data_IF_417098601909
#
_entry.id   IF_417098601909
#
_cell.length_a   1.000
_cell.length_b   1.000
_cell.length_c   1.000
_cell.angle_alpha   90.00
_cell.angle_beta   90.00
_cell.angle_gamma   90.00
#
_symmetry.space_group_name_H-M   'P 1'
#
loop_
_entity.id
_entity.type
_entity.pdbx_description
1 polymer ?
#
# COMPACT_ATOMS: atom_id res chain seq x y z
N UNK A 1 -12.87 26.06 -6.34
CA UNK A 1 -12.11 25.02 -6.04
C UNK A 1 -10.68 25.13 -5.29
N UNK A 2 -9.97 23.89 -4.75
CA UNK A 2 -8.80 23.74 -3.58
C UNK A 2 -7.85 22.42 -3.84
N UNK A 3 -6.79 22.20 -3.50
CA UNK A 3 -5.67 21.36 -3.30
C UNK A 3 -5.88 20.77 -1.97
N UNK A 4 -5.37 19.36 -1.91
CA UNK A 4 -5.56 19.18 -0.42
C UNK A 4 -4.09 17.87 -0.80
N UNK A 5 -2.95 18.38 0.15
CA UNK A 5 -2.06 17.54 -0.10
C UNK A 5 -1.15 17.60 0.93
N UNK A 6 0.11 16.61 1.41
CA UNK A 6 1.29 17.32 2.22
C UNK A 6 1.68 18.30 2.41
N UNK A 7 1.86 19.12 3.64
CA UNK A 7 1.97 20.45 3.91
C UNK A 7 3.21 20.46 3.09
N UNK A 8 4.56 19.65 2.98
CA UNK A 8 5.67 19.89 2.22
C UNK A 8 5.67 19.55 0.96
N UNK A 9 4.42 18.96 0.37
CA UNK A 9 4.24 19.15 -0.86
C UNK A 9 4.38 20.38 -2.03
N UNK A 10 5.04 20.30 -3.41
CA UNK A 10 4.90 21.47 -4.18
C UNK A 10 4.79 21.09 -5.25
N UNK A 11 4.35 19.68 -5.74
CA UNK A 11 3.47 19.37 -6.85
C UNK A 11 2.07 19.01 -6.83
N UNK A 12 1.47 19.96 -6.91
CA UNK A 12 0.08 19.40 -6.70
C UNK A 12 -0.85 18.99 -7.76
N UNK A 13 -0.34 17.51 -8.42
CA UNK A 13 -1.29 17.01 -9.22
C UNK A 13 -2.73 16.99 -9.12
N UNK A 14 -3.45 17.27 -8.58
CA UNK A 14 -5.14 17.42 -8.32
C UNK A 14 -5.62 18.37 -7.64
N UNK A 15 -7.37 18.78 -7.91
CA UNK A 15 -7.58 19.44 -7.62
C UNK A 15 -8.95 19.21 -7.19
N UNK A 16 -9.70 19.36 -6.07
CA UNK A 16 -11.24 19.63 -6.25
C UNK A 16 -12.18 20.70 -6.31
N UNK A 17 -13.46 20.54 -7.25
CA UNK A 17 -14.24 21.70 -6.94
C UNK A 17 -15.58 21.03 -6.83
N UNK A 18 -16.92 21.88 -6.35
CA UNK A 18 -18.24 21.17 -5.69
C UNK A 18 -19.01 22.81 -6.24
N UNK A 19 -20.18 22.41 -6.76
CA UNK A 19 -21.20 23.43 -7.09
C UNK A 19 -22.24 22.60 -6.88
N UNK A 20 -23.09 23.35 -5.83
CA UNK A 20 -24.41 23.01 -5.58
C UNK A 20 -25.22 23.66 -6.21
N UNK A 21 -26.47 23.00 -7.07
CA UNK A 21 -27.40 23.17 -8.23
C UNK A 21 -28.67 23.62 -7.53
N UNK A 22 -29.15 24.33 -8.08
CA UNK A 22 -31.00 24.51 -7.72
C UNK A 22 -31.70 23.39 -6.95
N UNK A 23 -31.69 22.45 -8.12
CA UNK A 23 -32.35 21.21 -7.98
C UNK A 23 -32.08 20.22 -7.18
N UNK A 24 -31.18 20.44 -6.01
CA UNK A 24 -30.36 20.06 -4.93
C UNK A 24 -29.41 18.54 -5.81
N UNK A 25 -28.80 19.03 -6.95
CA UNK A 25 -27.79 18.32 -7.17
C UNK A 25 -26.49 18.96 -7.27
N UNK A 26 -25.33 17.99 -7.01
CA UNK A 26 -24.10 18.78 -6.57
C UNK A 26 -23.11 18.06 -7.94
N UNK A 27 -22.64 19.33 -8.89
CA UNK A 27 -21.32 18.97 -9.61
C UNK A 27 -20.21 18.73 -8.73
N UNK A 28 -19.64 17.59 -8.80
CA UNK A 28 -17.80 17.44 -8.20
C UNK A 28 -16.79 17.61 -9.32
N UNK A 29 -15.88 18.21 -9.74
CA UNK A 29 -14.83 18.36 -10.62
C UNK A 29 -13.55 17.39 -9.93
N UNK A 30 -13.44 16.51 -10.22
CA UNK A 30 -12.00 15.82 -10.74
C UNK A 30 -10.50 17.03 -11.35
N UNK A 31 -9.98 17.59 -11.03
CA UNK A 31 -8.82 18.85 -11.86
C UNK A 31 -7.84 18.23 -11.95
N UNK A 32 -7.30 17.51 -13.25
CA UNK A 32 -5.84 17.06 -12.72
C UNK A 32 -4.96 17.68 -13.68
N UNK A 33 -3.69 17.88 -12.93
CA UNK A 33 -2.61 18.78 -14.06
C UNK A 33 -2.52 18.50 -15.73
N UNK A 34 -2.39 19.17 -16.89
CA UNK A 34 -2.17 18.50 -18.07
C UNK A 34 -1.12 19.23 -18.35
N UNK A 35 -0.45 18.25 -18.09
CA UNK A 35 1.16 17.67 -18.37
C UNK A 35 1.44 17.83 -20.09
N UNK A 36 0.12 16.86 -20.51
CA UNK A 36 0.29 17.00 -21.81
C UNK A 36 0.56 17.62 -22.17
N UNK A 37 -0.27 19.16 -22.23
CA UNK A 37 0.14 20.23 -22.97
C UNK A 37 1.87 20.87 -22.67
N UNK A 38 2.53 20.92 -22.04
CA UNK A 38 3.79 21.09 -21.90
C UNK A 38 5.05 20.13 -22.27
N UNK A 39 4.27 18.77 -21.74
CA UNK A 39 5.25 17.61 -22.57
C UNK A 39 4.89 16.70 -23.98
N UNK A 40 4.98 17.32 -24.90
CA UNK A 40 4.63 17.15 -25.86
C UNK A 40 5.18 15.93 -26.84
N UNK A 41 4.80 14.46 -27.30
CA UNK A 41 5.38 13.63 -28.16
C UNK A 41 6.62 13.88 -28.51
N UNK A 42 7.30 12.95 -28.17
CA UNK A 42 8.57 12.98 -29.37
C UNK A 42 9.95 14.14 -29.07
N UNK A 43 9.21 15.15 -27.93
CA UNK A 43 9.98 15.95 -27.69
C UNK A 43 11.30 15.28 -26.71
N UNK A 44 12.55 16.04 -26.41
CA UNK A 44 13.46 15.86 -25.67
C UNK A 44 12.66 15.17 -24.15
N UNK A 45 11.68 16.57 -23.57
CA UNK A 45 11.31 16.22 -22.20
C UNK A 45 10.11 15.39 -22.13
N UNK A 46 9.80 14.39 -23.48
CA UNK A 46 8.89 13.57 -23.57
C UNK A 46 9.70 12.00 -23.67
N UNK A 47 11.17 12.36 -24.13
CA UNK A 47 11.80 10.81 -23.88
C UNK A 47 12.50 10.68 -22.66
N UNK A 48 13.01 11.59 -21.94
CA UNK A 48 13.52 11.83 -20.45
C UNK A 48 12.36 11.09 -19.74
N UNK A 49 10.69 11.68 -19.64
CA UNK A 49 9.79 11.27 -19.04
C UNK A 49 9.00 9.86 -19.03
N UNK A 50 9.58 9.51 -20.20
CA UNK A 50 9.31 8.09 -20.64
C UNK A 50 9.89 7.18 -19.93
N UNK A 51 11.80 7.63 -20.01
CA UNK A 51 12.99 7.41 -19.58
C UNK A 51 12.98 6.85 -17.78
N UNK A 52 12.83 7.77 -17.24
CA UNK A 52 12.20 7.68 -16.08
C UNK A 52 10.94 7.49 -15.82
N UNK A 53 9.64 6.86 -16.60
CA UNK A 53 8.86 6.90 -16.12
C UNK A 53 8.30 7.23 -14.81
N UNK A 54 8.70 7.30 -13.70
CA UNK A 54 7.91 7.74 -12.08
C UNK A 54 8.84 8.57 -11.58
N UNK A 55 8.36 9.42 -10.86
CA UNK A 55 9.65 9.89 -10.07
C UNK A 55 9.17 8.92 -8.82
N UNK A 56 10.68 9.02 -7.98
CA UNK A 56 11.11 8.16 -6.95
C UNK A 56 11.34 8.93 -5.82
N UNK A 57 10.40 8.84 -4.49
CA UNK A 57 10.42 9.10 -3.43
C UNK A 57 11.05 8.40 -2.54
N UNK A 58 12.65 8.66 -2.09
CA UNK A 58 13.65 8.42 -1.59
C UNK A 58 12.89 9.18 0.18
N UNK A 59 13.55 8.46 1.16
CA UNK A 59 13.46 9.25 2.57
C UNK A 59 13.88 10.90 2.84
N UNK A 60 15.02 11.04 2.28
CA UNK A 60 15.52 12.42 2.48
C UNK A 60 15.38 13.21 0.92
N UNK A 61 15.14 12.62 -0.08
CA UNK A 61 14.67 13.81 -1.82
C UNK A 61 13.96 12.68 -2.28
N UNK A 62 13.43 13.49 -3.09
CA UNK A 62 12.61 13.18 -4.42
C UNK A 62 13.58 13.26 -5.67
N UNK A 63 13.56 12.41 -6.68
CA UNK A 63 14.19 12.16 -8.06
C UNK A 63 12.58 12.22 -9.06
N UNK A 64 12.48 13.46 -9.20
CA UNK A 64 11.19 13.39 -9.74
C UNK A 64 11.41 13.13 -11.54
N UNK A 65 10.30 13.37 -11.91
CA UNK A 65 10.28 12.50 -13.74
C UNK A 65 10.14 13.59 -14.18
N UNK A 66 9.86 14.67 -14.02
CA UNK A 66 9.74 16.27 -14.94
C UNK A 66 10.65 17.04 -14.07
N UNK A 67 11.59 17.84 -14.91
CA UNK A 67 12.27 19.18 -14.58
C UNK A 67 11.43 19.70 -13.25
N UNK A 68 11.65 20.05 -11.96
CA UNK A 68 11.20 20.97 -11.20
C UNK A 68 10.22 22.52 -11.49
N UNK A 69 10.86 22.65 -12.42
CA UNK A 69 10.50 24.41 -13.14
C UNK A 69 8.91 23.95 -13.83
N UNK A 70 8.89 22.32 -14.27
CA UNK A 70 7.24 22.19 -14.44
C UNK A 70 6.43 21.46 -13.52
N UNK A 71 7.68 20.79 -12.85
CA UNK A 71 6.25 20.13 -11.88
C UNK A 71 5.88 20.85 -10.38
N UNK A 72 6.61 21.71 -9.99
CA UNK A 72 6.54 22.40 -9.01
C UNK A 72 5.49 23.66 -9.38
N UNK A 73 5.80 23.75 -10.66
CA UNK A 73 5.40 25.59 -11.39
C UNK A 73 4.54 25.67 -12.23
N UNK A 74 4.34 25.22 -12.77
CA UNK A 74 3.61 25.52 -14.04
C UNK A 74 2.76 24.35 -14.48
N UNK A 75 2.85 23.07 -14.23
CA UNK A 75 1.88 22.08 -14.13
C UNK A 75 0.84 21.76 -12.19
N UNK A 76 2.15 22.54 -11.14
CA UNK A 76 1.39 22.50 -9.75
C UNK A 76 0.03 23.04 -10.05
N UNK A 77 -0.92 22.64 -9.20
CA UNK A 77 -2.45 23.14 -9.86
C UNK A 77 -2.23 24.62 -8.24
N UNK A 78 -0.57 25.37 -8.18
CA UNK A 78 -0.90 26.74 -6.73
C UNK A 78 -2.36 27.15 -6.73
N UNK A 79 -2.84 27.81 -5.58
CA UNK A 79 -3.24 28.85 -4.91
C UNK A 79 -3.46 30.24 -6.10
N UNK A 80 -4.40 30.59 -6.39
CA UNK A 80 -4.73 31.60 -6.73
C UNK A 80 -3.93 32.22 -7.99
N UNK A 81 -3.98 31.13 -8.94
CA UNK A 81 -3.04 31.11 -10.47
C UNK A 81 -4.23 30.26 -11.28
N UNK A 82 -4.15 30.98 -12.43
CA UNK A 82 -5.32 29.74 -13.34
C UNK A 82 -3.88 28.78 -13.97
N UNK A 83 -4.41 27.58 -13.90
CA UNK A 83 -3.76 26.27 -13.98
C UNK A 83 -4.57 25.53 -15.14
N UNK A 84 -3.25 24.83 -15.95
CA UNK A 84 -4.63 24.20 -17.27
C UNK A 84 -4.73 22.62 -16.84
N UNK A 85 -5.49 22.40 -17.22
CA UNK A 85 -6.29 20.86 -16.54
C UNK A 85 -6.82 19.97 -17.29
N UNK A 86 -6.67 18.89 -17.36
CA UNK A 86 -7.57 17.39 -18.06
C UNK A 86 -8.51 17.12 -16.40
N UNK A 87 -9.53 17.64 -16.43
CA UNK A 87 -11.16 17.33 -15.90
C UNK A 87 -11.88 16.22 -16.15
N UNK A 88 -12.09 15.65 -14.91
CA UNK A 88 -13.80 14.32 -14.60
C UNK A 88 -14.16 15.15 -14.05
N UNK A 89 -15.22 15.39 -15.02
CA UNK A 89 -16.87 16.26 -13.88
C UNK A 89 -17.71 15.24 -14.11
N UNK A 90 -18.43 15.26 -12.36
CA UNK A 90 -19.53 14.61 -12.43
C UNK A 90 -20.54 14.82 -11.75
N UNK A 91 -21.82 14.77 -11.70
CA UNK A 91 -22.87 15.46 -11.68
C UNK A 91 -23.73 14.44 -10.60
N UNK A 92 -23.76 14.58 -9.46
CA UNK A 92 -24.46 14.14 -8.70
C UNK A 92 -26.09 14.01 -8.12
N UNK A 93 -26.62 13.39 -8.66
CA UNK A 93 -28.30 13.62 -8.21
C UNK A 93 -28.41 13.56 -6.68
N UNK A 94 -29.45 14.52 -6.13
CA UNK A 94 -29.86 13.89 -4.35
C UNK A 94 -29.37 12.77 -3.93
N UNK A 95 -30.24 12.10 -4.89
CA UNK A 95 -29.82 10.62 -3.86
C UNK A 95 -28.32 10.12 -4.07
N UNK A 96 -27.21 10.87 -4.35
CA UNK A 96 -26.03 10.72 -4.37
C UNK A 96 -25.82 10.11 -5.49
N UNK A 97 -26.06 9.63 -6.71
CA UNK A 97 -25.93 8.20 -7.87
C UNK A 97 -25.04 9.60 -9.02
N UNK A 98 -24.08 9.07 -9.45
CA UNK A 98 -23.90 10.00 -10.76
C UNK A 98 -24.69 9.88 -11.82
N UNK A 99 -25.43 10.81 -12.20
CA UNK A 99 -26.12 10.88 -13.19
C UNK A 99 -25.44 11.19 -14.87
N UNK A 100 -24.57 12.03 -14.63
CA UNK A 100 -23.76 12.74 -15.49
C UNK A 100 -22.26 13.02 -15.37
N UNK A 101 -21.49 12.82 -16.31
CA UNK A 101 -20.36 12.44 -16.67
C UNK A 101 -19.24 13.25 -17.80
N UNK A 102 -18.33 13.70 -17.56
CA UNK A 102 -17.87 14.47 -18.43
C UNK A 102 -16.57 14.84 -18.26
N UNK A 103 -15.47 14.45 -19.23
CA UNK A 103 -14.25 14.21 -19.82
C UNK A 103 -13.69 15.67 -20.79
N UNK A 104 -13.02 16.82 -20.06
CA UNK A 104 -11.89 17.75 -21.17
C UNK A 104 -10.73 18.56 -20.42
N UNK A 105 -10.41 19.03 -21.17
CA UNK A 105 -9.22 19.97 -20.95
C UNK A 105 -10.10 21.39 -20.64
N UNK A 106 -9.86 22.03 -18.95
CA UNK A 106 -10.36 22.94 -18.45
C UNK A 106 -9.18 23.73 -17.87
N UNK A 107 -9.38 25.12 -17.87
CA UNK A 107 -8.70 26.08 -16.74
C UNK A 107 -9.61 26.03 -15.54
N UNK A 108 -8.87 25.99 -14.29
CA UNK A 108 -9.15 26.41 -12.75
C UNK A 108 -8.26 27.06 -12.30
N UNK A 109 -9.19 28.16 -11.20
CA UNK A 109 -8.50 29.19 -10.65
C UNK A 109 -8.15 28.38 -8.84
N UNK A 110 -7.86 28.15 -7.99
CA UNK A 110 -7.28 27.18 -7.12
C UNK A 110 -7.51 28.14 -5.99
N UNK A 111 -9.01 28.38 -5.25
CA UNK A 111 -9.26 29.18 -4.09
C UNK A 111 -8.31 28.74 -3.32
N UNK A 112 -7.75 27.62 -3.04
CA UNK A 112 -7.43 26.98 -1.69
C UNK A 112 -6.08 25.97 -1.57
N UNK A 113 -5.26 25.85 -0.85
CA UNK A 113 -4.46 24.82 -0.50
C UNK A 113 -4.67 24.26 0.99
N UNK A 114 -5.15 23.46 1.36
CA UNK A 114 -5.41 22.47 2.40
C UNK A 114 -4.29 21.70 2.16
N UNK A 115 -3.63 21.37 3.41
CA UNK A 115 -3.07 20.47 4.17
C UNK A 115 -3.93 18.97 4.13
N UNK A 116 -3.78 18.12 4.20
CA UNK A 116 -4.60 16.86 4.87
C UNK A 116 -4.94 17.27 6.41
N UNK A 117 -3.70 17.84 7.03
CA UNK A 117 -4.74 18.17 8.66
C UNK A 117 -5.39 19.43 8.99
N UNK A 118 -5.03 20.48 8.08
CA UNK A 118 -6.09 21.35 7.95
C UNK A 118 -7.42 20.92 7.70
N UNK A 119 -7.78 20.67 6.50
CA UNK A 119 -8.52 19.95 6.12
C UNK A 119 -9.24 18.78 7.13
N UNK A 120 -8.84 18.19 7.69
CA UNK A 120 -9.20 17.19 8.60
C UNK A 120 -9.75 17.93 9.61
N UNK A 121 -9.42 19.05 10.00
CA UNK A 121 -9.64 19.88 11.41
C UNK A 121 -10.89 20.32 10.85
N UNK A 122 -11.10 21.03 9.72
CA UNK A 122 -12.69 21.66 8.70
C UNK A 122 -13.87 20.24 9.53
N UNK A 123 -13.30 19.08 8.63
CA UNK A 123 -13.95 18.37 8.77
C UNK A 123 -14.27 17.38 9.82
N UNK A 124 -13.52 17.71 11.13
CA UNK A 124 -14.10 17.36 12.81
C UNK A 124 -14.16 18.39 13.04
N UNK A 125 -14.30 20.10 13.38
CA UNK A 125 -14.35 20.86 13.97
C UNK A 125 -16.24 21.05 13.64
N UNK A 126 -16.64 20.82 12.21
CA UNK A 126 -18.04 21.22 11.83
C UNK A 126 -17.84 22.66 11.16
N UNK A 127 -17.02 23.06 11.13
CA UNK A 127 -16.94 24.72 10.84
C UNK A 127 -15.78 25.20 10.07
N UNK A 128 -15.85 26.62 9.83
CA UNK A 128 -14.35 26.84 8.74
C UNK A 128 -14.56 27.10 7.20
N UNK A 129 -13.63 27.53 6.46
CA UNK A 129 -13.22 28.03 4.91
C UNK A 129 -13.65 26.30 4.58
N UNK A 130 -14.86 26.86 3.68
CA UNK A 130 -15.28 25.54 2.90
C UNK A 130 -15.47 24.54 3.21
N UNK A 131 -16.16 24.66 4.41
CA UNK A 131 -16.61 23.27 5.35
C UNK A 131 -17.68 22.73 4.65
N UNK A 132 -18.68 23.23 3.99
CA UNK A 132 -20.02 22.57 3.48
C UNK A 132 -19.46 21.67 1.99
N UNK A 133 -18.28 21.89 1.08
CA UNK A 133 -17.85 21.38 0.13
C UNK A 133 -17.26 19.99 0.98
N UNK A 134 -16.15 20.28 1.94
CA UNK A 134 -15.22 19.51 2.40
C UNK A 134 -16.09 18.24 2.91
N UNK A 135 -17.44 18.63 3.76
CA UNK A 135 -18.71 18.19 4.30
C UNK A 135 -18.64 16.87 3.05
N UNK A 136 -19.44 17.53 2.25
CA UNK A 136 -20.07 16.76 1.40
C UNK A 136 -18.95 15.80 0.59
N UNK A 137 -18.00 16.26 0.07
CA UNK A 137 -16.85 15.11 -0.35
C UNK A 137 -16.50 14.20 0.37
N UNK A 138 -16.52 14.73 2.09
CA UNK A 138 -16.34 13.47 2.73
C UNK A 138 -17.16 12.22 3.09
N UNK A 139 -18.34 13.00 2.83
CA UNK A 139 -19.87 12.40 2.83
C UNK A 139 -19.92 11.53 1.79
N UNK A 140 -19.54 11.65 0.49
CA UNK A 140 -19.50 11.01 -0.46
C UNK A 140 -18.62 9.87 -0.52
N UNK A 141 -16.98 10.64 -0.36
CA UNK A 141 -16.11 9.40 -0.25
C UNK A 141 -16.40 7.99 1.13
N UNK A 142 -17.04 8.11 1.93
CA UNK A 142 -17.70 7.12 2.72
C UNK A 142 -18.26 6.52 2.33
N UNK A 143 -19.48 6.52 1.34
CA UNK A 143 -20.25 6.05 0.89
C UNK A 143 -19.80 5.42 -0.57
N UNK A 144 -18.84 6.10 -1.24
CA UNK A 144 -18.16 5.40 -2.47
C UNK A 144 -17.13 4.21 -1.50
N UNK A 145 -16.27 4.55 -1.03
CA UNK A 145 -15.42 3.78 -0.20
C UNK A 145 -16.35 2.44 0.28
N UNK A 146 -17.49 2.55 0.94
CA UNK A 146 -18.42 1.57 1.68
C UNK A 146 -19.18 0.75 0.44
N UNK A 147 -19.17 0.97 -0.44
CA UNK A 147 -19.85 0.52 -2.01
C UNK A 147 -18.69 -0.44 -2.54
N UNK A 148 -17.45 0.17 -2.38
CA UNK A 148 -16.22 -0.40 -3.29
C UNK A 148 -16.02 -1.62 -2.44
N UNK A 149 -15.96 -1.71 -1.24
CA UNK A 149 -16.07 -2.85 -0.42
C UNK A 149 -16.83 -3.78 -0.19
N UNK A 150 -18.22 -3.57 0.02
CA UNK A 150 -19.65 -4.23 -0.29
C UNK A 150 -19.35 -4.85 -1.72
N UNK A 151 -18.67 -5.00 -2.81
CA UNK A 151 -17.92 -5.49 -4.37
C UNK A 151 -16.84 -6.15 -4.40
N UNK A 152 -16.21 -6.33 -3.04
CA UNK A 152 -14.92 -7.14 -2.40
C UNK A 152 -13.71 -6.40 -2.61
N UNK A 153 -13.51 -5.30 -3.09
CA UNK A 153 -12.41 -4.32 -2.77
C UNK A 153 -11.72 -4.76 -1.76
N UNK A 154 -9.96 -5.34 -1.31
CA UNK A 154 -9.54 -5.41 0.18
C UNK A 154 -8.71 -4.14 0.67
N UNK A 155 -8.97 -4.12 2.00
CA UNK A 155 -8.39 -3.23 2.68
C UNK A 155 -7.14 -3.21 3.32
N UNK A 156 -5.59 -3.56 2.36
CA UNK A 156 -4.49 -3.57 3.10
C UNK A 156 -4.15 -2.66 3.71
N UNK A 157 -4.47 -1.78 4.94
CA UNK A 157 -3.73 -1.07 5.78
C UNK A 157 -2.73 -1.61 6.06
N UNK A 158 -1.02 -0.63 5.44
CA UNK A 158 -0.21 -1.00 5.76
C UNK A 158 0.31 0.21 6.54
N UNK A 159 0.90 0.09 7.68
CA UNK A 159 1.79 0.91 8.37
C UNK A 159 2.45 1.65 7.79
N UNK A 160 2.32 3.02 7.02
CA UNK A 160 3.50 3.04 6.59
C UNK A 160 5.11 4.18 7.28
N UNK A 161 6.06 3.55 7.59
CA UNK A 161 6.86 4.19 8.33
C UNK A 161 7.44 5.46 8.08
N UNK A 162 7.58 6.84 8.43
CA UNK A 162 7.95 8.06 8.01
C UNK A 162 9.42 8.32 9.05
N UNK A 163 10.37 9.98 8.76
CA UNK A 163 11.20 9.48 9.11
C UNK A 163 11.08 11.56 9.35
N UNK A 164 11.09 12.04 10.51
CA UNK A 164 11.99 12.80 10.72
C UNK A 164 13.31 13.49 10.45
N UNK A 165 13.75 14.39 9.78
CA UNK A 165 14.99 14.05 9.45
C UNK A 165 15.66 15.74 10.29
N UNK A 166 16.79 15.69 10.41
CA UNK A 166 17.13 16.76 10.89
C UNK A 166 18.16 17.57 9.43
N UNK A 167 19.00 18.60 9.74
CA UNK A 167 19.28 19.66 8.92
C UNK A 167 20.68 18.65 7.54
N UNK A 168 21.05 17.92 8.58
CA UNK A 168 22.26 17.15 7.79
C UNK A 168 21.43 15.67 7.32
N UNK A 169 19.84 15.75 7.18
CA UNK A 169 19.23 14.58 6.53
C UNK A 169 19.31 13.11 7.16
N UNK A 170 19.92 13.35 8.58
CA UNK A 170 19.76 12.12 9.52
C UNK A 170 18.64 11.72 10.81
N UNK A 171 17.58 10.58 10.26
CA UNK A 171 16.58 10.76 11.25
C UNK A 171 16.47 10.67 12.88
N UNK A 172 16.00 11.50 13.32
CA UNK A 172 15.85 12.01 15.21
C UNK A 172 14.57 11.44 15.29
N UNK A 173 13.20 11.16 14.52
CA UNK A 173 12.50 10.39 14.93
C UNK A 173 12.34 9.09 14.04
N UNK A 174 11.36 8.19 13.95
CA UNK A 174 10.80 7.16 13.30
C UNK A 174 9.01 7.16 14.09
N UNK A 175 8.01 7.23 12.96
CA UNK A 175 6.87 7.41 13.55
C UNK A 175 6.12 7.00 12.08
N UNK A 176 4.28 6.44 12.27
CA UNK A 176 3.76 5.76 11.41
C UNK A 176 2.51 6.79 10.98
N UNK A 177 2.36 6.98 9.84
CA UNK A 177 1.99 7.63 9.36
C UNK A 177 0.35 7.56 9.38
N UNK A 178 -0.46 8.69 10.11
CA UNK A 178 -2.24 7.93 10.66
C UNK A 178 -2.54 8.74 8.80
N UNK A 179 -3.13 7.86 8.57
CA UNK A 179 -4.57 7.94 7.35
C UNK A 179 -5.71 7.94 7.82
N UNK A 180 -6.15 9.56 7.79
CA UNK A 180 -7.84 9.82 8.51
C UNK A 180 -8.71 10.16 7.19
N UNK A 181 -9.85 10.67 7.28
CA UNK A 181 -10.80 11.05 6.59
C UNK A 181 -10.39 11.99 5.17
N UNK A 182 -9.74 13.08 5.29
CA UNK A 182 -9.19 13.80 4.59
C UNK A 182 -8.15 13.04 3.41
N UNK A 183 -7.45 12.07 3.68
CA UNK A 183 -6.73 11.53 2.74
C UNK A 183 -7.31 10.23 2.53
N UNK A 184 -8.59 9.90 2.79
CA UNK A 184 -9.24 8.92 2.39
C UNK A 184 -10.21 9.69 1.15
N UNK A 185 -10.73 11.08 1.31
CA UNK A 185 -11.32 11.87 0.58
C UNK A 185 -11.03 11.57 -0.54
N UNK A 186 -9.80 12.54 -0.57
CA UNK A 186 -8.57 12.86 -2.00
C UNK A 186 -8.61 11.15 -2.20
N UNK A 187 -8.32 9.96 -1.95
CA UNK A 187 -8.23 8.55 -2.35
C UNK A 187 -9.01 8.14 -3.29
N UNK A 188 -10.50 8.41 -2.05
CA UNK A 188 -11.73 7.67 -3.46
C UNK A 188 -12.26 8.63 -4.27
N UNK A 189 -11.85 10.17 -4.42
CA UNK A 189 -12.23 11.28 -5.67
C UNK A 189 -11.22 10.33 -6.90
N UNK A 190 -10.15 10.67 -6.51
CA UNK A 190 -8.82 9.75 -7.45
C UNK A 190 -9.31 8.24 -8.30
N UNK A 191 -10.04 7.65 -7.40
CA UNK A 191 -9.94 5.96 -7.79
C UNK A 191 -11.31 6.21 -8.69
N UNK A 192 -12.50 7.26 -8.07
CA UNK A 192 -13.43 7.76 -9.14
C UNK A 192 -13.26 7.75 -10.21
N UNK A 193 -12.21 8.60 -10.54
CA UNK A 193 -11.77 9.17 -11.68
C UNK A 193 -11.15 8.40 -12.83
N UNK A 194 -10.35 7.71 -12.14
CA UNK A 194 -9.47 6.55 -12.71
C UNK A 194 -10.09 5.51 -13.33
N UNK A 195 -11.34 5.55 -12.61
CA UNK A 195 -12.79 4.05 -12.95
C UNK A 195 -12.94 4.98 -14.07
N UNK A 196 -13.67 5.83 -14.09
CA UNK A 196 -14.53 6.35 -14.95
C UNK A 196 -13.79 6.90 -16.42
N UNK A 197 -12.82 7.05 -16.34
CA UNK A 197 -11.97 7.44 -17.74
C UNK A 197 -11.72 5.82 -18.27
N UNK A 198 -11.44 4.82 -17.61
CA UNK A 198 -11.23 3.75 -17.74
C UNK A 198 -12.19 2.64 -18.35
N UNK A 199 -13.40 3.43 -17.76
CA UNK A 199 -14.89 3.00 -18.16
C UNK A 199 -15.15 3.43 -19.50
N UNK A 200 -15.21 4.45 -19.56
CA UNK A 200 -15.31 5.52 -20.53
C UNK A 200 -14.49 5.16 -21.63
N UNK A 201 -13.55 5.04 -21.96
CA UNK A 201 -12.61 4.28 -22.92
C UNK A 201 -13.20 2.88 -23.45
N UNK A 202 -13.31 2.12 -22.11
CA UNK A 202 -13.83 0.57 -22.66
C UNK A 202 -15.42 0.52 -23.56
N UNK A 203 -15.93 1.14 -22.69
CA UNK A 203 -17.54 1.26 -23.28
C UNK A 203 -17.59 1.56 -25.16
N UNK A 204 -16.50 2.82 -25.21
CA UNK A 204 -16.45 3.68 -26.53
C UNK A 204 -16.03 2.71 -27.31
N UNK A 205 -14.74 1.52 -26.79
CA UNK A 205 -14.24 0.53 -27.25
C UNK A 205 -15.07 -0.42 -27.65
N UNK A 206 -16.12 -0.62 -27.37
CA UNK A 206 -16.82 -1.93 -27.21
C UNK A 206 -17.08 -2.46 -29.25
N UNK A 207 -17.08 -1.40 -30.14
CA UNK A 207 -17.47 -1.43 -31.73
C UNK A 207 -15.68 -1.92 -32.13
N UNK A 208 -15.19 -0.74 -31.81
CA UNK A 208 -13.49 -1.03 -32.14
C UNK A 208 -12.73 -0.58 -31.07
N UNK A 209 -11.69 -1.79 -31.21
CA UNK A 209 -11.05 -1.11 -29.83
C UNK A 209 -10.63 -0.22 -30.07
N UNK A 210 -10.37 0.42 -28.59
CA UNK A 210 -9.26 1.71 -28.61
C UNK A 210 -8.21 1.14 -27.63
N UNK A 211 -6.79 1.11 -27.79
CA UNK A 211 -6.05 0.69 -27.19
C UNK A 211 -5.57 1.40 -26.39
N UNK A 212 -5.48 0.97 -24.96
CA UNK A 212 -5.19 2.21 -24.30
C UNK A 212 -4.54 1.45 -22.68
N UNK A 213 -3.81 2.30 -22.04
CA UNK A 213 -3.42 1.67 -20.73
C UNK A 213 -4.38 1.56 -19.53
N UNK A 214 -4.15 -0.01 -19.02
CA UNK A 214 -5.13 -0.37 -18.03
C UNK A 214 -3.59 -0.40 -16.73
N UNK A 215 -4.07 -0.10 -15.49
CA UNK A 215 -3.76 -1.10 -14.55
C UNK A 215 -4.32 -1.91 -14.07
N UNK A 216 -3.82 -2.83 -14.01
CA UNK A 216 -4.49 -4.19 -13.99
C UNK A 216 -3.88 -4.68 -12.67
N UNK A 217 -4.61 -5.74 -11.64
CA UNK A 217 -4.30 -6.53 -10.77
C UNK A 217 -4.52 -7.98 -10.84
N UNK A 218 -4.30 -8.67 -11.01
CA UNK A 218 -4.64 -10.35 -11.30
C UNK A 218 -5.21 -11.02 -9.82
N UNK A 219 -5.39 -11.93 -10.09
CA UNK A 219 -5.88 -12.77 -8.84
C UNK A 219 -4.88 -12.99 -7.67
N UNK A 220 -5.21 -13.68 -6.83
CA UNK A 220 -3.64 -14.27 -5.96
C UNK A 220 -3.34 -14.98 -6.21
N UNK A 221 -2.23 -15.63 -6.08
CA UNK A 221 -1.59 -16.80 -5.82
C UNK A 221 -2.64 -18.24 -5.29
N UNK A 222 -2.99 -18.65 -5.93
CA UNK A 222 -3.20 -20.03 -4.92
C UNK A 222 -2.85 -20.78 -4.11
N UNK A 223 -1.67 -21.27 -4.37
CA UNK A 223 -0.88 -21.77 -3.29
C UNK A 223 0.05 -21.16 -2.52
N UNK A 224 0.13 -20.19 -2.36
CA UNK A 224 0.36 -19.32 -1.54
C UNK A 224 -0.87 -18.56 -0.34
N UNK A 225 -2.23 -18.48 -1.14
CA UNK A 225 -3.15 -18.29 -0.41
C UNK A 225 -3.30 -19.84 0.42
N UNK A 226 -3.51 -20.83 -0.15
CA UNK A 226 -3.85 -22.36 0.56
C UNK A 226 -2.37 -22.20 1.54
N UNK A 227 -1.07 -21.85 1.96
CA UNK A 227 -0.25 -21.35 2.49
C UNK A 227 -0.72 -20.97 3.75
N UNK A 228 -1.40 -19.47 3.95
CA UNK A 228 -1.73 -18.91 4.20
C UNK A 228 -2.79 -19.12 5.33
N UNK A 229 -3.56 -19.88 4.22
CA UNK A 229 -4.77 -20.18 5.27
C UNK A 229 -4.89 -21.95 5.63
N UNK A 230 -3.89 -22.03 5.81
CA UNK A 230 -3.06 -23.04 6.81
C UNK A 230 -2.62 -22.23 8.23
N UNK A 231 -2.18 -21.76 8.03
CA UNK A 231 -1.34 -20.63 8.79
C UNK A 231 -2.07 -19.93 9.77
N UNK A 232 -3.38 -19.05 9.07
CA UNK A 232 -4.55 -18.58 9.78
C UNK A 232 -4.95 -19.67 10.58
N UNK A 233 -5.03 -21.05 10.34
CA UNK A 233 -6.15 -21.69 10.63
C UNK A 233 -5.24 -21.89 11.80
N UNK A 234 -3.75 -22.10 12.21
CA UNK A 234 -3.36 -22.80 13.41
C UNK A 234 -3.51 -21.36 14.36
N UNK A 235 -3.37 -20.26 14.15
CA UNK A 235 -3.70 -18.92 15.00
C UNK A 235 -5.15 -18.42 15.33
N UNK A 236 -6.02 -19.88 14.89
CA UNK A 236 -7.35 -20.06 15.05
C UNK A 236 -8.36 -19.12 13.68
N UNK A 237 -7.75 -18.36 13.04
CA UNK A 237 -8.25 -18.23 12.40
C UNK A 237 -8.48 -18.75 10.58
N UNK A 238 -9.95 -18.87 10.25
CA UNK A 238 -10.69 -19.90 9.42
C UNK A 238 -11.07 -19.10 8.38
N UNK A 239 -10.29 -18.82 7.11
CA UNK A 239 -10.14 -18.57 5.82
C UNK A 239 -11.19 -19.28 4.70
N UNK A 240 -12.05 -18.47 4.15
CA UNK A 240 -12.74 -19.15 3.14
C UNK A 240 -12.07 -18.92 1.14
N UNK A 241 -11.11 -20.11 0.82
CA UNK A 241 -10.33 -19.89 -0.33
C UNK A 241 -11.43 -20.42 -1.94
N UNK A 242 -12.25 -20.66 -1.77
CA UNK A 242 -12.52 -21.59 -2.94
C UNK A 242 -13.10 -20.41 -4.14
N UNK A 243 -13.19 -19.48 -3.59
CA UNK A 243 -13.53 -18.33 -4.58
C UNK A 243 -12.78 -17.25 -4.77
N UNK A 244 -12.34 -15.55 -5.32
CA UNK A 244 -11.92 -14.82 -5.15
C UNK A 244 -12.56 -14.06 -4.50
N UNK A 245 -13.60 -13.74 -4.38
CA UNK A 245 -14.66 -12.72 -3.81
C UNK A 245 -14.91 -13.52 -1.96
N UNK A 246 -14.59 -15.18 -1.74
CA UNK A 246 -14.16 -15.60 -0.81
C UNK A 246 -13.22 -15.44 0.00
N UNK A 247 -12.12 -15.56 -0.74
CA UNK A 247 -10.68 -14.68 -1.02
C UNK A 247 -10.70 -13.66 0.24
N UNK A 248 -11.44 -12.55 -0.80
CA UNK A 248 -11.39 -11.20 -0.32
C UNK A 248 -11.97 -10.88 0.89
N UNK A 249 -13.01 -11.14 1.10
CA UNK A 249 -13.95 -11.23 2.20
C UNK A 249 -12.88 -12.28 3.47
N UNK A 250 -12.91 -13.01 3.21
CA UNK A 250 -11.75 -13.51 4.36
C UNK A 250 -10.64 -12.72 4.65
N UNK A 251 -9.87 -12.35 3.75
CA UNK A 251 -8.84 -10.93 3.82
C UNK A 251 -9.23 -9.80 4.56
N UNK A 252 -10.69 -9.35 3.92
CA UNK A 252 -10.96 -7.92 5.22
C UNK A 252 -11.52 -8.20 6.59
N UNK A 253 -12.25 -9.37 6.73
CA UNK A 253 -12.40 -10.00 7.91
C UNK A 253 -11.00 -10.04 8.65
N UNK A 254 -10.05 -10.33 8.18
CA UNK A 254 -8.91 -10.83 8.61
C UNK A 254 -8.36 -9.54 9.55
N UNK A 255 -8.07 -8.29 8.51
CA UNK A 255 -7.80 -7.51 8.86
C UNK A 255 -8.73 -6.40 10.25
N UNK A 256 -10.22 -6.84 9.71
CA UNK A 256 -10.62 -6.30 11.09
C UNK A 256 -10.89 -7.33 12.60
N UNK A 257 -10.64 -8.08 12.41
CA UNK A 257 -10.09 -9.09 13.38
C UNK A 257 -8.53 -9.02 14.11
N UNK A 258 -7.72 -8.40 12.94
CA UNK A 258 -6.42 -8.06 13.40
C UNK A 258 -6.05 -7.13 14.11
N UNK A 259 -7.15 -5.87 14.29
CA UNK A 259 -7.20 -4.81 15.24
C UNK A 259 -7.64 -5.40 16.68
N UNK A 260 -8.04 -6.52 16.76
CA UNK A 260 -8.65 -6.81 18.27
C UNK A 260 -7.31 -7.95 19.05
N UNK A 261 -6.50 -8.66 17.76
CA UNK A 261 -5.81 -9.56 17.86
C UNK A 261 -4.45 -9.54 17.75
N UNK A 262 -3.08 -9.01 17.92
CA UNK A 262 -2.32 -8.92 17.63
C UNK A 262 -1.57 -9.88 16.68
N UNK A 263 -1.65 -11.23 17.23
CA UNK A 263 -1.55 -12.56 16.73
C UNK A 263 -1.49 -12.06 15.14
N UNK A 264 -2.93 -11.92 14.65
CA UNK A 264 -3.66 -12.03 13.62
C UNK A 264 -3.30 -11.20 12.79
N UNK A 265 -2.69 -9.78 13.33
CA UNK A 265 -1.73 -8.83 12.47
C UNK A 265 -0.61 -9.03 11.77
N UNK A 266 0.05 -9.96 12.36
CA UNK A 266 1.14 -10.51 11.49
C UNK A 266 0.87 -11.30 10.10
N UNK A 267 -0.45 -11.73 10.32
CA UNK A 267 -1.03 -12.05 8.40
C UNK A 267 -1.41 -11.20 7.75
N UNK A 268 -1.19 -10.02 8.05
CA UNK A 268 -1.54 -8.52 7.28
C UNK A 268 -0.58 -8.79 6.15
N UNK A 269 0.89 -8.82 6.53
CA UNK A 269 2.02 -9.00 5.58
C UNK A 269 2.07 -10.08 5.05
N UNK A 270 1.69 -11.24 5.22
CA UNK A 270 1.42 -12.44 4.81
C UNK A 270 0.29 -12.67 3.18
N UNK A 271 -0.70 -11.87 3.60
CA UNK A 271 -2.11 -11.79 2.65
C UNK A 271 -1.38 -10.96 1.61
N UNK A 272 -0.99 -9.57 1.87
CA UNK A 272 -0.44 -9.08 0.59
C UNK A 272 0.64 -9.58 -0.21
N UNK A 273 1.50 -10.33 0.33
CA UNK A 273 2.55 -11.40 -0.51
C UNK A 273 1.91 -12.29 -1.03
N UNK A 274 0.70 -12.89 -1.14
CA UNK A 274 -0.25 -13.70 -1.31
C UNK A 274 -0.64 -13.13 -3.14
N UNK A 275 -1.16 -11.66 -2.94
CA UNK A 275 -1.52 -10.97 -3.74
C UNK A 275 -0.48 -10.85 -5.31
N UNK A 276 -1.10 -10.98 -6.80
CA UNK A 276 -0.36 -10.28 -7.82
C UNK A 276 0.23 -9.06 -7.54
N UNK A 277 1.41 -8.98 -8.12
CA UNK A 277 1.79 -7.17 -8.44
C UNK A 277 0.74 -6.61 -9.06
N UNK A 278 0.44 -5.43 -9.38
CA UNK A 278 -0.22 -4.71 -10.46
C UNK A 278 0.93 -4.35 -11.37
N UNK A 279 0.31 -4.12 -12.25
CA UNK A 279 1.14 -3.52 -13.64
C UNK A 279 0.34 -2.88 -14.91
N UNK A 280 0.85 -2.11 -15.89
CA UNK A 280 0.19 -1.28 -16.59
C UNK A 280 0.62 -2.44 -17.63
N UNK A 281 -0.92 -2.68 -18.74
CA UNK A 281 -1.14 -3.44 -19.71
C UNK A 281 -1.98 -2.76 -20.30
N UNK A 282 -2.03 -2.72 -22.17
CA UNK A 282 -2.78 -2.49 -23.29
C UNK A 282 -4.05 -4.63 -22.88
N UNK A 283 -4.10 -4.97 -22.27
CA UNK A 283 -5.02 -5.79 -21.88
C UNK A 283 -5.78 -5.83 -20.42
N UNK A 284 -6.88 -5.61 -20.41
CA UNK A 284 -8.07 -5.44 -19.50
C UNK A 284 -8.27 -6.31 -19.01
N UNK A 285 -7.55 -6.51 -17.82
CA UNK A 285 -8.09 -8.03 -16.54
C UNK A 285 -8.52 -7.72 -15.41
N UNK A 286 -9.16 -6.41 -15.39
CA UNK A 286 -9.79 -5.48 -14.28
C UNK A 286 -8.58 -5.81 -13.62
N UNK A 287 -9.13 -5.21 -12.16
CA UNK A 287 -8.15 -4.76 -10.99
C UNK A 287 -9.04 -5.72 -9.85
N UNK A 288 -8.40 -6.48 -9.25
CA UNK A 288 -8.82 -7.65 -8.31
C UNK A 288 -8.64 -7.00 -6.86
N UNK A 289 -7.94 -5.96 -6.61
CA UNK A 289 -7.44 -5.42 -4.99
C UNK A 289 -8.62 -3.99 -4.72
N UNK A 290 -9.12 -3.58 -5.95
CA UNK A 290 -10.07 -2.30 -6.09
C UNK A 290 -11.26 -3.12 -6.72
N UNK A 291 -11.38 -4.18 -6.88
CA UNK A 291 -12.86 -4.24 -7.26
C UNK A 291 -13.26 -4.03 -8.23
N UNK A 292 -12.58 -3.62 -9.34
CA UNK A 292 -13.08 -2.84 -10.87
C UNK A 292 -12.66 -3.55 -11.93
N UNK A 293 -13.95 -3.85 -12.69
CA UNK A 293 -13.61 -4.56 -14.10
C UNK A 293 -12.63 -3.49 -14.90
N UNK A 294 -12.52 -2.13 -14.66
CA UNK A 294 -12.02 -1.23 -15.83
C UNK A 294 -11.16 -0.08 -14.47
N UNK A 295 -9.98 -0.11 -14.97
CA UNK A 295 -9.03 0.97 -14.04
C UNK A 295 -7.40 0.90 -14.46
N UNK A 296 -7.59 2.55 -14.12
CA UNK A 296 -6.06 3.11 -15.06
C UNK A 296 -5.86 3.98 -14.10
N UNK A 297 -4.36 4.62 -14.32
CA UNK A 297 -4.22 5.81 -13.64
C UNK A 297 -4.60 7.26 -14.35
N UNK A 298 -5.10 8.23 -13.57
CA UNK A 298 -5.36 9.04 -14.62
C UNK A 298 -4.72 10.64 -14.25
N UNK A 299 -4.71 10.24 -12.64
CA UNK A 299 -4.95 11.26 -11.57
C UNK A 299 -2.97 12.30 -11.20
N UNK A 300 -2.48 11.46 -11.56
CA UNK A 300 -0.82 11.94 -10.91
C UNK A 300 -0.23 12.20 -12.61
N UNK A 301 0.12 13.01 -13.42
CA UNK A 301 0.61 12.93 -14.82
C UNK A 301 2.02 13.81 -14.43
N UNK A 302 2.45 14.51 -13.43
CA UNK A 302 3.21 15.31 -12.84
C UNK A 302 4.66 14.12 -12.53
N UNK A 303 4.24 12.91 -12.05
CA UNK A 303 4.95 11.89 -11.65
C UNK A 303 4.69 10.30 -12.08
N UNK A 304 4.14 10.14 -12.92
CA UNK A 304 3.57 9.19 -13.51
C UNK A 304 3.27 9.09 -15.19
N UNK A 305 4.33 8.40 -16.15
CA UNK A 305 4.28 8.93 -17.50
C UNK A 305 3.17 7.31 -17.92
N UNK A 306 2.77 6.67 -17.16
CA UNK A 306 1.37 6.02 -17.77
C UNK A 306 0.10 7.05 -17.50
N UNK A 307 0.04 7.92 -16.35
CA UNK A 307 -1.06 8.83 -16.91
C UNK A 307 -0.62 9.78 -17.86
N UNK A 308 -0.13 10.05 -18.64
CA UNK A 308 0.38 11.08 -20.01
C UNK A 308 0.00 10.52 -20.54
N UNK A 309 0.14 8.92 -20.92
CA UNK A 309 -0.42 8.13 -21.68
C UNK A 309 -1.62 8.26 -22.15
N UNK A 310 -2.55 8.16 -20.69
CA UNK A 310 -3.45 8.08 -20.78
C UNK A 310 -4.26 8.98 -21.20
N UNK A 311 -4.12 10.06 -20.49
CA UNK A 311 -4.42 11.65 -20.72
C UNK A 311 -4.35 12.23 -22.07
N UNK A 312 -3.05 11.18 -23.20
CA UNK A 312 -3.02 11.81 -24.51
C UNK A 312 -4.42 10.86 -25.54
N UNK A 313 -4.59 9.57 -25.27
CA UNK A 313 -5.15 9.04 -25.65
C UNK A 313 -6.27 9.43 -25.02
N UNK A 314 -7.06 9.68 -24.48
CA UNK A 314 -8.25 10.11 -24.20
C UNK A 314 -8.78 11.11 -24.51
N UNK A 315 -7.94 12.05 -24.35
CA UNK A 315 -8.07 13.23 -25.27
C UNK A 315 -8.57 13.21 -26.81
N UNK A 316 -7.65 12.49 -27.65
CA UNK A 316 -7.76 11.95 -29.13
C UNK A 316 -8.83 11.19 -29.05
N UNK A 317 -9.53 10.55 -27.92
CA UNK A 317 -10.52 10.05 -27.91
C UNK A 317 -12.22 10.24 -27.33
N UNK A 318 -11.79 11.63 -26.77
CA UNK A 318 -13.25 12.34 -26.48
C UNK A 318 -14.26 12.89 -27.68
N UNK A 319 -13.88 12.91 -29.05
CA UNK A 319 -14.59 13.18 -30.26
C UNK A 319 -15.47 11.89 -30.71
N UNK A 320 -16.30 12.38 -31.92
CA UNK A 320 -16.95 11.55 -32.23
C UNK A 320 -15.92 10.01 -33.14
N UNK A 321 -15.06 10.55 -33.59
CA UNK A 321 -13.78 9.34 -34.16
C UNK A 321 -13.44 9.04 -33.15
N UNK A 322 -12.75 7.74 -33.66
CA UNK A 322 -11.82 6.65 -32.89
C UNK A 322 -10.66 6.72 -33.26
N UNK A 323 -9.98 7.24 -32.32
CA UNK A 323 -7.81 7.03 -32.78
C UNK A 323 -7.66 6.00 -32.64
N UNK A 324 -6.93 5.31 -33.16
CA UNK A 324 -6.17 4.23 -32.71
C UNK A 324 -4.86 4.49 -32.92
N UNK A 325 -3.98 3.92 -31.63
CA UNK A 325 -2.44 4.16 -31.15
C UNK A 325 -2.23 2.35 -31.70
N UNK A 326 -1.03 1.96 -31.82
CA UNK A 326 -0.45 0.91 -32.44
C UNK A 326 -0.70 0.43 -30.14
N UNK A 327 -1.54 -0.79 -30.67
CA UNK A 327 -1.59 -2.19 -29.32
C UNK A 327 -0.12 -2.23 -28.70
N UNK A 328 0.76 -3.15 -30.00
CA UNK A 328 1.64 -3.69 -29.67
C UNK A 328 2.79 -2.71 -29.08
N UNK A 329 3.07 -1.91 -29.48
CA UNK A 329 3.81 -0.97 -29.23
C UNK A 329 3.65 0.14 -27.57
N UNK A 330 2.22 0.09 -27.64
CA UNK A 330 1.62 0.28 -26.37
C UNK A 330 1.71 -0.12 -25.06
N UNK A 331 1.99 -1.95 -25.26
CA UNK A 331 1.96 -2.69 -24.08
C UNK A 331 3.63 -2.79 -24.68
N UNK A 332 4.82 -2.73 -25.28
CA UNK A 332 5.73 -2.49 -25.04
C UNK A 332 6.39 -1.55 -23.96
N UNK A 333 5.57 -0.20 -24.12
CA UNK A 333 5.89 1.06 -23.35
C UNK A 333 5.07 0.46 -21.69
N UNK A 334 3.90 -0.25 -21.71
CA UNK A 334 3.37 -0.03 -20.43
C UNK A 334 4.42 -1.45 -19.78
N UNK A 335 4.84 -2.43 -20.35
CA UNK A 335 5.84 -3.05 -19.79
C UNK A 335 6.96 -2.56 -18.96
N UNK A 336 7.88 -1.62 -19.89
CA UNK A 336 8.64 -0.62 -19.77
C UNK A 336 8.25 0.18 -18.16
N UNK A 337 7.27 1.02 -18.06
CA UNK A 337 6.41 1.69 -17.00
C UNK A 337 6.79 0.86 -16.18
N UNK A 338 6.08 -0.69 -16.04
CA UNK A 338 5.77 -1.08 -15.25
C UNK A 338 6.96 -2.05 -14.53
N UNK A 339 8.01 -1.93 -15.41
CA UNK A 339 9.75 -2.23 -14.63
C UNK A 339 9.95 -1.05 -13.95
N UNK A 340 10.10 0.00 -14.51
CA UNK A 340 10.10 1.03 -13.91
C UNK A 340 10.03 1.79 -12.31
N UNK A 341 8.71 1.56 -12.39
CA UNK A 341 7.63 1.47 -11.00
C UNK A 341 8.44 -0.14 -9.71
N UNK A 342 8.65 -0.92 -10.79
CA UNK A 342 9.21 -1.66 -9.55
C UNK A 342 10.85 -1.44 -9.14
N UNK A 343 11.31 -0.72 -9.94
CA UNK A 343 13.10 -0.13 -9.47
C UNK A 343 12.81 0.84 -8.49
N UNK A 344 12.06 1.32 -8.57
CA UNK A 344 11.58 3.00 -7.51
C UNK A 344 11.16 2.63 -6.37
N UNK A 345 10.19 1.65 -6.89
CA UNK A 345 9.33 1.28 -4.87
C UNK A 345 10.81 0.24 -3.98
N UNK A 346 11.87 -0.50 -5.37
CA UNK A 346 12.17 -1.33 -4.67
C UNK A 346 13.70 -0.30 -4.04
N UNK A 347 13.93 0.96 -4.94
CA UNK A 347 14.92 1.83 -4.04
C UNK A 347 14.07 2.76 -2.94
N UNK A 348 13.23 3.04 -2.89
CA UNK A 348 12.65 3.51 -2.22
C UNK A 348 12.28 2.43 -0.46
N UNK A 349 12.46 1.24 -0.92
CA UNK A 349 12.39 0.77 -0.12
C UNK A 349 13.14 -0.01 0.53
N UNK A 350 14.66 0.45 -0.13
CA UNK A 350 16.12 0.42 0.23
C UNK A 350 16.24 1.18 1.04
N UNK A 351 16.23 2.89 0.79
CA UNK A 351 16.06 4.11 1.46
C UNK A 351 15.39 4.23 2.98
N UNK A 352 14.31 3.50 3.19
CA UNK A 352 13.56 3.56 4.46
C UNK A 352 14.41 2.17 5.25
N UNK A 353 14.56 1.41 4.63
CA UNK A 353 15.16 0.46 5.52
C UNK A 353 16.94 1.14 6.13
N UNK A 354 17.81 1.88 4.96
CA UNK A 354 18.53 2.75 5.17
C UNK A 354 18.52 3.36 6.12
N UNK A 355 17.59 4.47 6.30
CA UNK A 355 17.32 5.50 7.63
C UNK A 355 16.46 4.98 8.53
N UNK A 356 16.24 3.39 8.70
CA UNK A 356 16.06 2.47 10.02
C UNK A 356 17.18 2.10 10.34
N UNK A 357 18.28 1.33 9.89
CA UNK A 357 19.43 1.47 10.03
C UNK A 357 20.17 2.70 10.97
N UNK A 358 20.37 3.48 9.98
CA UNK A 358 20.85 4.90 11.00
C UNK A 358 20.47 5.52 12.19
N UNK A 359 19.18 5.37 11.70
CA UNK A 359 18.10 5.80 13.18
C UNK A 359 18.54 4.76 14.41
N UNK A 360 18.78 3.37 14.01
CA UNK A 360 18.97 2.75 14.84
C UNK A 360 20.50 1.94 15.61
N UNK A 361 21.33 2.80 14.91
CA UNK A 361 22.80 3.22 15.69
C UNK A 361 22.99 3.82 16.54
N UNK A 362 21.82 4.94 17.13
CA UNK A 362 21.79 5.85 18.32
C UNK A 362 21.10 5.35 19.68
N UNK A 363 20.77 3.94 19.25
CA UNK A 363 19.87 3.21 20.01
C UNK A 363 21.12 1.34 20.68
N UNK A 364 21.89 1.52 20.30
CA UNK A 364 22.75 0.43 20.44
C UNK A 364 22.78 0.34 21.67
N UNK A 365 22.72 -0.85 21.98
CA UNK A 365 22.83 -1.20 23.75
C UNK A 365 21.55 -1.51 24.75
N UNK A 366 20.35 -0.54 24.20
CA UNK A 366 19.10 -0.40 24.38
C UNK A 366 18.13 -1.89 24.06
N UNK A 367 17.18 -2.18 24.45
CA UNK A 367 16.37 -2.99 24.82
C UNK A 367 14.85 -2.24 24.25
N UNK A 368 14.18 -3.24 23.29
CA UNK A 368 13.05 -2.71 22.63
C UNK A 368 11.82 -4.33 22.72
N UNK A 369 10.91 -3.68 23.16
CA UNK A 369 9.51 -5.00 22.72
C UNK A 369 9.44 -5.00 21.09
N UNK A 370 9.04 -6.14 20.74
CA UNK A 370 8.71 -6.34 19.37
C UNK A 370 8.04 -7.84 19.12
N UNK A 371 7.61 -7.82 17.93
CA UNK A 371 6.98 -9.55 17.90
C UNK A 371 7.76 -9.78 16.26
N UNK A 372 7.72 -11.44 16.36
CA UNK A 372 8.14 -12.00 15.98
C UNK A 372 8.21 -12.10 14.12
N UNK A 373 8.46 -11.20 13.29
CA UNK A 373 8.00 -10.87 12.07
C UNK A 373 8.69 -11.33 10.61
N UNK A 374 9.45 -12.75 10.71
CA UNK A 374 9.46 -13.68 9.68
C UNK A 374 10.54 -14.54 10.80
N UNK A 375 11.00 -15.82 10.06
CA UNK A 375 12.05 -17.08 10.72
C UNK A 375 12.99 -17.04 9.26
N UNK A 376 14.01 -17.19 9.33
CA UNK A 376 14.79 -18.22 8.37
C UNK A 376 15.54 -19.04 9.02
N UNK A 377 16.62 -19.70 8.42
CA UNK A 377 17.25 -20.56 8.54
C UNK A 377 18.54 -20.53 9.45
N UNK A 378 18.81 -19.37 9.21
CA UNK A 378 19.62 -18.92 10.26
C UNK A 378 19.15 -17.72 11.51
N UNK A 379 18.13 -17.84 11.50
CA UNK A 379 17.35 -16.58 12.90
C UNK A 379 16.08 -16.37 12.48
N UNK A 380 15.50 -15.63 13.27
CA UNK A 380 14.12 -14.72 13.12
C UNK A 380 14.65 -12.90 13.03
N UNK A 381 13.58 -12.52 12.39
CA UNK A 381 13.40 -11.38 12.57
C UNK A 381 12.07 -10.74 13.34
N UNK A 382 12.32 -9.11 14.14
CA UNK A 382 11.60 -8.50 14.76
C UNK A 382 11.48 -7.60 14.76
N UNK A 383 9.96 -7.08 14.56
CA UNK A 383 9.51 -5.96 14.21
C UNK A 383 9.30 -5.09 15.49
N UNK A 384 9.44 -3.57 15.89
CA UNK A 384 9.85 -3.58 17.15
C UNK A 384 8.77 -2.58 17.13
N UNK A 385 8.01 -2.60 18.57
CA UNK A 385 6.35 -1.82 18.47
C UNK A 385 6.34 -0.49 18.15
N UNK A 386 7.08 0.08 19.11
CA UNK A 386 7.19 1.86 19.10
C UNK A 386 7.87 3.11 17.64
N UNK A 387 8.70 2.06 17.12
CA UNK A 387 9.34 2.60 15.94
C UNK A 387 9.43 2.21 14.93
N UNK A 388 8.93 0.82 14.13
CA UNK A 388 8.48 -0.26 13.32
C UNK A 388 9.75 -0.50 12.84
N UNK A 389 10.69 -0.21 13.60
CA UNK A 389 12.43 -0.89 12.38
C UNK A 389 12.34 -2.33 13.10
N UNK A 390 12.87 -2.92 11.95
CA UNK A 390 12.85 -4.01 11.90
C UNK A 390 14.38 -5.00 11.58
N UNK A 391 14.89 -5.83 12.69
CA UNK A 391 16.74 -5.97 12.79
C UNK A 391 16.15 -7.78 13.05
N UNK A 392 17.36 -8.53 12.77
CA UNK A 392 17.61 -9.85 12.90
C UNK A 392 18.08 -10.52 14.51
N UNK A 393 17.63 -11.60 14.92
CA UNK A 393 18.30 -12.48 15.95
C UNK A 393 18.76 -13.64 15.34
N UNK A 394 19.72 -13.74 15.17
CA UNK A 394 20.87 -14.55 14.90
C UNK A 394 20.38 -16.40 15.80
N UNK A 395 20.21 -17.45 15.23
CA UNK A 395 20.17 -18.22 16.74
C UNK A 395 21.37 -19.02 16.76
N UNK A 396 22.93 -18.65 16.42
CA UNK A 396 23.46 -18.51 17.13
C UNK A 396 24.12 -17.84 18.00
N UNK A 397 22.91 -16.78 18.25
CA UNK A 397 23.07 -16.08 19.64
C UNK A 397 22.59 -16.63 20.74
N UNK A 398 21.61 -17.48 20.75
CA UNK A 398 20.72 -18.15 21.47
C UNK A 398 22.10 -19.54 22.01
N UNK A 399 21.46 -20.20 23.17
CA UNK A 399 22.01 -21.47 24.11
C UNK A 399 22.14 -22.71 23.44
N UNK A 400 20.96 -22.76 22.56
CA UNK A 400 21.16 -24.06 21.92
C UNK A 400 20.63 -23.39 20.12
N UNK A 401 21.08 -24.90 19.19
CA UNK A 401 20.20 -24.50 17.89
C UNK A 401 18.88 -24.73 17.88
N UNK A 402 18.68 -24.37 16.50
CA UNK A 402 17.13 -24.35 16.47
C UNK A 402 16.97 -24.82 14.63
N UNK A 403 15.75 -25.72 14.75
CA UNK A 403 15.76 -25.87 13.71
C UNK A 403 14.65 -25.70 13.25
N UNK A 404 14.03 -25.09 11.85
CA UNK A 404 12.67 -24.36 11.17
C UNK A 404 12.28 -25.20 10.23
N UNK A 405 10.87 -24.95 10.96
CA UNK A 405 10.22 -25.94 10.26
C UNK A 405 9.83 -25.41 8.95
N UNK A 406 9.47 -26.06 7.75
CA UNK A 406 9.53 -25.55 6.02
C UNK A 406 8.34 -24.92 5.99
N UNK A 407 7.31 -24.66 6.53
CA UNK A 407 6.41 -23.09 6.40
C UNK A 407 6.84 -22.01 7.32
N UNK A 408 8.40 -22.15 7.56
CA UNK A 408 8.81 -20.97 8.54
C UNK A 408 7.77 -20.15 9.77
N UNK A 409 7.28 -20.90 10.14
CA UNK A 409 6.27 -20.07 10.99
C UNK A 409 6.47 -20.54 12.43
N UNK A 410 7.28 -21.64 12.44
CA UNK A 410 8.00 -21.61 13.89
C UNK A 410 9.64 -22.44 13.93
N UNK A 411 10.60 -21.95 15.00
CA UNK A 411 11.54 -22.68 15.03
C UNK A 411 11.49 -23.14 16.10
N UNK A 412 11.94 -24.66 16.30
CA UNK A 412 11.88 -25.58 17.58
C UNK A 412 13.45 -25.59 17.89
N UNK A 413 14.17 -25.46 19.47
CA UNK A 413 15.08 -25.76 19.80
C UNK A 413 15.42 -27.27 20.10
N UNK A 414 16.65 -27.66 19.59
CA UNK A 414 16.86 -29.14 19.68
C UNK A 414 17.32 -30.02 20.69
N UNK A 415 17.09 -29.29 21.59
CA UNK A 415 17.83 -29.40 23.04
C UNK A 415 16.68 -29.33 24.05
N UNK A 416 16.04 -28.49 24.15
CA UNK A 416 15.05 -27.74 24.99
C UNK A 416 13.50 -28.25 24.67
N UNK A 417 13.19 -28.15 23.04
CA UNK A 417 12.11 -28.36 22.25
C UNK A 417 11.52 -27.04 22.71
N UNK A 418 11.82 -25.65 22.85
CA UNK A 418 11.46 -24.06 23.10
C UNK A 418 11.12 -24.18 21.56
N UNK A 419 9.88 -22.93 21.35
CA UNK A 419 9.61 -22.68 20.08
C UNK A 419 9.35 -21.36 20.13
N UNK A 420 9.78 -21.07 19.11
CA UNK A 420 9.87 -19.70 18.55
C UNK A 420 8.89 -19.57 17.45
N UNK A 421 7.92 -18.62 17.15
CA UNK A 421 6.61 -18.71 16.49
C UNK A 421 7.00 -17.23 15.98
N UNK A 422 6.78 -17.66 14.48
CA UNK A 422 5.86 -16.16 13.93
C UNK A 422 4.27 -15.59 15.03
N UNK A 423 4.77 -14.14 15.12
CA UNK A 423 3.50 -14.37 16.19
C UNK A 423 4.42 -13.57 17.57
N UNK A 424 5.10 -14.18 18.06
CA UNK A 424 5.84 -14.08 19.33
C UNK A 424 6.29 -12.31 19.95
N UNK A 425 5.84 -12.06 21.22
CA UNK A 425 6.03 -10.84 21.29
C UNK A 425 7.38 -11.03 22.21
N UNK A 426 8.44 -10.70 21.94
CA UNK A 426 9.46 -10.76 22.44
C UNK A 426 10.39 -9.46 22.65
N UNK A 427 11.42 -9.27 24.15
CA UNK A 427 12.38 -8.31 24.09
C UNK A 427 13.39 -8.56 24.03
N UNK A 428 14.13 -7.80 23.20
CA UNK A 428 15.16 -7.73 21.86
C UNK A 428 16.21 -6.38 22.25
N UNK A 429 17.48 -6.69 22.68
CA UNK A 429 18.81 -5.49 22.41
C UNK A 429 19.04 -5.61 21.12
N UNK A 430 19.90 -3.83 20.85
CA UNK A 430 20.42 -3.73 20.01
C UNK A 430 21.45 -4.30 20.00
N UNK A 431 22.12 -4.96 19.09
CA UNK A 431 23.66 -5.66 19.33
C UNK A 431 24.66 -4.40 18.27
N UNK A 432 23.98 -4.38 16.88
CA UNK A 432 24.24 -3.69 16.05
C UNK A 432 23.57 -2.95 14.93
N UNK A 433 24.22 -2.15 14.67
CA UNK A 433 23.50 -1.35 13.03
C UNK A 433 24.60 -1.21 12.25
N UNK A 434 25.22 -2.20 10.94
CA UNK A 434 25.39 -2.11 9.93
C UNK A 434 24.76 -1.19 8.69
N UNK A 435 25.30 -0.02 8.77
CA UNK A 435 24.35 0.49 7.27
C UNK A 435 24.86 0.54 6.14
N UNK A 436 26.44 -0.40 5.74
CA UNK A 436 27.07 -0.98 4.85
C UNK A 436 26.11 -2.11 4.20
N UNK A 437 25.60 -3.30 5.19
CA UNK A 437 24.77 -4.11 5.03
C UNK A 437 23.33 -3.86 5.23
N UNK A 438 23.03 -2.89 5.31
CA UNK A 438 21.56 -1.83 6.14
C UNK A 438 20.92 -3.26 6.89
N UNK A 439 21.75 -3.70 7.57
CA UNK A 439 20.93 -4.54 8.84
C UNK A 439 21.03 -3.88 10.35
N UNK A 440 20.30 -4.13 11.19
CA UNK A 440 20.49 -4.34 12.34
C UNK A 440 19.95 -5.40 13.16
N UNK A 441 21.44 -5.95 13.85
CA UNK A 441 21.28 -7.44 14.44
C UNK A 441 20.77 -6.93 16.25
N UNK A 442 20.20 -8.04 16.53
CA UNK A 442 19.41 -8.33 17.76
C UNK A 442 20.08 -8.93 18.58
N UNK A 443 19.77 -8.93 19.94
CA UNK A 443 19.81 -10.70 20.65
C UNK A 443 18.90 -10.35 21.48
N UNK A 444 18.14 -11.71 21.93
CA UNK A 444 17.36 -12.08 22.71
C UNK A 444 17.23 -11.74 24.15
N UNK A 445 16.86 -10.77 24.66
CA UNK A 445 17.11 -10.21 26.41
C UNK A 445 16.76 -11.61 27.42
N UNK A 446 17.85 -11.97 27.88
CA UNK A 446 17.94 -13.37 28.79
C UNK A 446 16.74 -13.73 30.01
N UNK A 447 15.72 -12.43 30.68
CA UNK A 447 14.95 -12.79 31.00
C UNK A 447 14.07 -13.36 30.73
N UNK A 448 14.02 -13.33 29.37
CA UNK A 448 12.85 -14.37 28.51
C UNK A 448 13.38 -16.01 28.03
N UNK A 449 14.69 -16.11 28.53
CA UNK A 449 14.60 -17.47 29.22
C UNK A 449 13.88 -17.99 30.35
N UNK A 450 12.61 -18.47 30.15
CA UNK A 450 11.92 -19.20 31.43
C UNK A 450 12.51 -20.79 31.60
N UNK A 451 13.18 -20.17 32.90
CA UNK A 451 14.45 -21.51 33.40
C UNK A 451 13.42 -22.77 33.58
N UNK A 452 14.94 -23.73 32.62
CA UNK A 452 14.24 -24.96 32.72
C UNK A 452 13.74 -25.93 33.79
N UNK A 453 12.10 -26.31 33.95
CA UNK A 453 11.54 -26.95 34.95
C UNK A 453 12.02 -28.19 34.17
N UNK A 454 13.13 -28.88 35.17
CA UNK A 454 13.35 -30.52 34.72
C UNK A 454 12.52 -31.16 35.45
N UNK A 455 11.26 -31.71 35.29
CA UNK A 455 10.29 -32.79 35.30
C UNK A 455 10.74 -33.92 34.30
N UNK A 456 11.20 -34.74 34.55
CA UNK A 456 10.81 -36.12 33.98
C UNK A 456 12.40 -36.98 34.13
N UNK A 457 13.38 -37.11 34.71
CA UNK A 457 13.93 -38.10 35.42
C UNK A 457 14.01 -38.90 36.54
N UNK A 458 12.91 -39.05 37.26
CA UNK A 458 13.23 -39.85 38.57
C UNK A 458 11.50 -40.65 38.51
N UNK A 459 11.62 -41.62 37.94
CA UNK A 459 10.97 -42.88 37.93
C UNK A 459 10.69 -44.06 37.33
N UNK A 460 12.00 -44.26 37.01
CA UNK A 460 11.96 -46.46 36.53
C UNK A 460 13.10 -46.40 37.54
N UNK A 461 12.75 -46.90 38.59
CA UNK A 461 13.52 -47.97 39.35
C UNK A 461 12.50 -48.08 40.56
N UNK A 462 11.78 -49.21 40.64
CA UNK A 462 11.54 -50.56 41.69
C UNK A 462 10.40 -51.12 41.00
N UNK A 463 10.54 -52.30 40.46
CA UNK A 463 10.26 -53.42 40.61
C UNK A 463 10.84 -54.91 40.32
N UNK A 464 11.85 -55.36 40.85
CA UNK A 464 12.36 -56.39 40.37
C UNK A 464 11.09 -57.56 41.59
N UNK A 465 10.50 -58.63 40.84
CA UNK A 465 10.74 -59.63 40.76
C UNK A 465 9.93 -60.85 42.00
N UNK A 466 8.85 -61.00 41.65
CA UNK A 466 8.58 -62.58 41.72
C UNK A 466 7.46 -63.18 40.66
N UNK A 467 7.95 -64.21 40.01
CA UNK A 467 7.76 -65.67 40.15
C UNK A 467 6.94 -66.43 39.18
N UNK A 468 6.63 -66.54 38.14
CA UNK A 468 6.35 -67.69 38.10
C UNK A 468 4.36 -68.50 38.54
N UNK A 469 3.11 -68.57 37.45
CA UNK A 469 2.95 -69.93 37.11
C UNK A 469 2.20 -70.11 36.16
N UNK A 470 2.52 -70.70 35.64
CA UNK A 470 1.95 -72.02 34.40
C UNK A 470 0.02 -72.06 34.72
N UNK A 471 -0.70 -71.82 33.29
CA UNK A 471 -1.53 -72.45 32.81
C UNK A 471 -2.30 -71.81 31.69
N UNK A 472 -2.38 -72.13 30.35
CA UNK A 472 -2.86 -73.12 30.10
C UNK A 472 -4.52 -72.57 29.64
N UNK A 473 -5.05 -72.44 27.86
CA UNK A 473 -6.44 -72.63 26.92
C UNK A 473 -7.37 -71.82 27.38
N UNK A 474 -8.10 -71.20 26.63
CA UNK A 474 -8.63 -71.85 25.60
C UNK A 474 -9.09 -70.97 24.22
#
# INVERSE_FOLDING_TARGET
TFTIDPADAKDFDDALSVRFLDDGSVEVGVHIADVTHYVRPGTALDKEAFHRSTSVYLVDRVIPMLPERLSNNLCSLRPHEDKLTFSAVFLFSPSGKIVKEWFGKTIIHSDHRFSYEEAQEVIEAGEGDYFKELKYLNDRAKLIRKKRFENGAIDFNVDEVRFRLDEDGVPVEAYVKDRKDAHMLIEEFMLLANKQVATYIHKKGKGHEIPFVYRIHDYPNPEKVAELARFALELGYKMKVNTPKEIAASYNKLIEEAEKNPALKLLEPLAIRTMAKAEYSTNNIGHYGLAFDNYTHFTSPIRRYADVLVHRILFENLGPKILRVDKETLEEQCKHISLQERKAMDAERKSIKYKQVEFMQKHIGESFTGFVSGIIDRGFFVELEDNKCEGMVPFETLPEPFEVEEGRLKAVGLRSGRVIKMGDRVRVSIFNADLAKRQIDMRLDEEEYPAFNTFGRESRKKHKGASNRRKQRR
#
